data_IF_945530624854
#
_entry.id   IF_945530624854
#
_cell.length_a   1.000
_cell.length_b   1.000
_cell.length_c   1.000
_cell.angle_alpha   90.00
_cell.angle_beta   90.00
_cell.angle_gamma   90.00
#
_symmetry.space_group_name_H-M   'P 1'
#
loop_
_entity.id
_entity.type
_entity.pdbx_description
1 polymer ?
#
# COMPACT_ATOMS: atom_id res chain seq x y z
N UNK A 1 -27.57 -7.95 19.11
CA UNK A 1 -27.75 -8.75 17.91
C UNK A 1 -26.75 -7.61 16.43
N UNK A 2 -27.72 -6.85 15.98
CA UNK A 2 -27.50 -5.87 15.08
C UNK A 2 -26.06 -5.71 14.99
N UNK A 3 -24.97 -5.22 16.64
CA UNK A 3 -23.99 -4.49 16.49
C UNK A 3 -23.34 -6.01 16.22
N UNK A 4 -23.35 -7.48 16.55
CA UNK A 4 -22.58 -8.82 16.39
C UNK A 4 -23.02 -9.12 14.61
N UNK A 5 -23.71 -8.43 14.06
CA UNK A 5 -24.05 -8.63 12.50
C UNK A 5 -23.35 -7.63 11.90
N UNK A 6 -23.28 -6.68 12.17
CA UNK A 6 -22.25 -5.77 11.78
C UNK A 6 -20.61 -5.41 11.51
N UNK A 7 -20.47 -6.28 13.09
CA UNK A 7 -18.83 -6.43 13.31
C UNK A 7 -18.36 -8.17 12.20
N UNK A 8 -19.19 -8.60 12.34
CA UNK A 8 -19.26 -10.19 11.32
C UNK A 8 -19.24 -9.61 9.98
N UNK A 9 -19.72 -8.59 9.45
CA UNK A 9 -19.74 -7.94 7.84
C UNK A 9 -18.25 -7.18 7.98
N UNK A 10 -18.01 -6.63 8.86
CA UNK A 10 -17.09 -5.80 8.73
C UNK A 10 -15.48 -6.51 8.98
N UNK A 11 -15.49 -7.76 9.39
CA UNK A 11 -14.54 -8.56 9.37
C UNK A 11 -14.22 -9.89 7.89
N UNK A 12 -15.74 -9.53 7.33
CA UNK A 12 -15.71 -10.54 6.26
C UNK A 12 -15.26 -9.82 5.37
N UNK A 13 -15.40 -8.51 5.35
CA UNK A 13 -15.50 -7.41 3.89
C UNK A 13 -13.43 -7.20 4.36
N UNK A 14 -12.78 -6.90 5.74
CA UNK A 14 -11.86 -6.64 5.38
C UNK A 14 -11.27 -8.14 5.00
N UNK A 15 -11.41 -9.58 5.43
CA UNK A 15 -10.30 -10.60 5.00
C UNK A 15 -10.59 -10.84 3.26
N UNK A 16 -12.42 -10.08 3.02
CA UNK A 16 -12.11 -10.49 1.18
C UNK A 16 -11.08 -9.05 0.80
N UNK A 17 -10.74 -8.21 1.07
CA UNK A 17 -9.77 -7.28 0.85
C UNK A 17 -8.25 -7.38 0.85
N UNK A 18 -8.05 -8.20 2.12
CA UNK A 18 -6.99 -9.17 2.26
C UNK A 18 -6.51 -10.40 1.18
N UNK A 19 -7.46 -11.03 1.49
CA UNK A 19 -7.66 -12.13 0.11
C UNK A 19 -7.46 -11.57 -1.27
N UNK A 20 -7.74 -10.25 -1.55
CA UNK A 20 -8.36 -9.84 -2.96
C UNK A 20 -6.30 -9.25 -3.49
N UNK A 21 -5.70 -8.80 -1.96
CA UNK A 21 -4.46 -8.20 -2.09
C UNK A 21 -3.53 -9.45 -2.80
N UNK A 22 -3.68 -10.76 -1.82
CA UNK A 22 -2.88 -11.71 -1.87
C UNK A 22 -3.02 -12.39 -3.53
N UNK A 23 -4.19 -12.19 -4.03
CA UNK A 23 -4.42 -12.51 -5.17
C UNK A 23 -3.56 -11.97 -6.17
N UNK A 24 -3.88 -10.36 -6.01
CA UNK A 24 -2.84 -9.54 -7.11
C UNK A 24 -1.67 -9.84 -6.66
N UNK A 25 -0.64 -9.98 -5.30
CA UNK A 25 0.51 -10.28 -5.60
C UNK A 25 0.73 -11.44 -6.64
N UNK A 26 0.14 -12.81 -6.43
CA UNK A 26 -0.12 -13.99 -7.59
C UNK A 26 0.04 -13.98 -8.62
N UNK A 27 -1.20 -13.07 -8.87
CA UNK A 27 -1.09 -12.83 -10.67
C UNK A 27 -0.15 -12.16 -11.16
N UNK A 28 0.54 -11.04 -10.66
CA UNK A 28 1.39 -9.87 -10.59
C UNK A 28 3.05 -10.77 -10.58
N UNK A 29 3.17 -11.79 -9.89
CA UNK A 29 4.11 -12.42 -9.71
C UNK A 29 4.29 -13.50 -11.31
N UNK A 30 3.19 -13.82 -11.67
CA UNK A 30 3.10 -14.35 -12.67
C UNK A 30 3.70 -14.00 -13.46
N UNK A 31 2.81 -13.05 -13.88
CA UNK A 31 3.37 -11.69 -15.39
C UNK A 31 4.84 -11.22 -15.01
N UNK A 32 5.42 -11.10 -13.84
CA UNK A 32 6.46 -10.93 -13.72
C UNK A 32 7.85 -11.60 -14.17
N UNK A 33 7.34 -13.29 -13.95
CA UNK A 33 8.01 -14.40 -14.68
C UNK A 33 8.41 -14.38 -15.85
N UNK A 34 7.03 -14.13 -16.96
CA UNK A 34 7.13 -14.39 -17.88
C UNK A 34 7.34 -12.86 -19.13
N UNK A 35 7.09 -11.82 -18.06
CA UNK A 35 7.48 -10.27 -19.31
C UNK A 35 8.95 -9.84 -18.60
N UNK A 36 9.97 -9.81 -19.26
CA UNK A 36 10.97 -8.82 -19.10
C UNK A 36 10.89 -7.36 -18.96
N UNK A 37 9.78 -6.47 -19.63
CA UNK A 37 9.33 -5.61 -19.23
C UNK A 37 8.48 -5.48 -18.03
N UNK A 38 7.90 -6.30 -17.43
CA UNK A 38 7.42 -6.64 -16.19
C UNK A 38 8.25 -6.59 -15.15
N UNK A 39 9.25 -7.25 -15.60
CA UNK A 39 10.42 -7.34 -14.14
C UNK A 39 11.14 -6.33 -14.27
N UNK A 40 11.36 -5.56 -15.48
CA UNK A 40 11.87 -4.11 -15.54
C UNK A 40 10.93 -3.24 -14.22
N UNK A 41 9.96 -3.30 -14.47
CA UNK A 41 9.00 -2.64 -14.16
C UNK A 41 8.96 -2.41 -12.33
N UNK A 42 9.46 -3.69 -11.80
CA UNK A 42 8.97 -4.20 -10.85
C UNK A 42 10.04 -3.59 -9.93
N UNK A 43 11.82 -3.86 -10.71
CA UNK A 43 12.63 -3.67 -10.03
C UNK A 43 12.62 -1.95 -10.14
N UNK A 44 12.66 -1.21 -10.95
CA UNK A 44 12.32 0.11 -10.91
C UNK A 44 11.59 0.58 -9.44
N UNK A 45 10.38 0.04 -9.06
CA UNK A 45 9.25 0.24 -7.96
C UNK A 45 10.19 -0.30 -6.82
N UNK A 46 11.15 -1.36 -7.10
CA UNK A 46 11.70 -1.75 -5.67
C UNK A 46 12.72 -0.93 -5.02
N UNK A 47 13.57 -0.46 -5.95
CA UNK A 47 14.87 0.28 -6.13
C UNK A 47 14.11 1.51 -5.78
N UNK A 48 12.78 2.25 -6.02
CA UNK A 48 12.45 3.59 -5.37
C UNK A 48 12.26 3.41 -4.20
N UNK A 49 11.54 1.87 -3.65
CA UNK A 49 11.16 1.75 -2.52
C UNK A 49 12.16 0.48 -1.98
N UNK A 50 12.90 0.67 -1.74
CA UNK A 50 14.15 -0.67 -1.64
C UNK A 50 14.06 -0.96 -0.09
N UNK A 51 13.46 -0.52 0.70
CA UNK A 51 12.55 -0.95 2.30
C UNK A 51 11.33 -1.89 2.09
N UNK A 52 11.01 -1.53 1.37
CA UNK A 52 9.59 -2.30 1.39
C UNK A 52 10.01 -3.89 0.79
N UNK A 53 9.19 -4.58 1.33
CA UNK A 53 8.73 -5.64 1.36
C UNK A 53 8.80 -6.49 -0.68
N UNK A 54 9.27 -7.59 -1.25
CA UNK A 54 9.17 -8.10 -2.48
C UNK A 54 7.51 -7.65 -2.67
N UNK A 55 6.81 -7.95 -1.84
CA UNK A 55 5.05 -8.10 -1.65
C UNK A 55 4.65 -6.63 -1.93
N UNK A 56 4.77 -6.17 -1.27
CA UNK A 56 4.51 -4.82 -0.81
C UNK A 56 4.91 -4.11 -2.35
N UNK A 57 6.43 -4.17 -2.78
CA UNK A 57 6.40 -3.52 -3.87
C UNK A 57 6.01 -4.23 -4.98
N UNK A 58 5.72 -5.45 -5.34
CA UNK A 58 4.27 -5.68 -6.24
C UNK A 58 3.40 -5.07 -6.29
N UNK A 59 2.90 -5.28 -4.85
CA UNK A 59 1.63 -4.39 -4.83
C UNK A 59 1.69 -2.78 -5.25
N UNK A 60 1.87 -2.11 -5.45
CA UNK A 60 2.79 -0.92 -5.81
C UNK A 60 2.62 -0.91 -6.95
N UNK A 61 3.26 -1.79 -7.39
CA UNK A 61 3.33 -1.84 -8.74
C UNK A 61 2.25 -2.34 -9.55
N UNK A 62 1.16 -3.05 -8.99
CA UNK A 62 0.10 -3.66 -9.01
C UNK A 62 -0.85 -2.13 -9.49
N UNK A 63 -0.83 -1.45 -7.96
CA UNK A 63 -1.89 -0.23 -8.07
C UNK A 63 -1.72 0.71 -8.37
N UNK A 64 0.03 1.29 -8.07
CA UNK A 64 0.38 2.86 -8.68
C UNK A 64 2.01 2.76 -8.93
N UNK A 65 2.31 2.13 -9.98
CA UNK A 65 3.76 1.92 -10.25
C UNK A 65 4.27 3.51 -10.27
N UNK A 66 4.02 4.35 -10.79
CA UNK A 66 4.85 5.76 -10.48
C UNK A 66 4.59 6.14 -9.42
N UNK A 67 4.25 5.67 -8.12
CA UNK A 67 4.54 6.20 -6.90
C UNK A 67 5.87 6.62 -6.79
N UNK A 68 6.13 7.99 -6.14
CA UNK A 68 7.54 8.59 -5.45
C UNK A 68 7.57 8.58 -4.30
N UNK A 69 6.39 8.81 -3.30
CA UNK A 69 6.25 9.08 -2.32
C UNK A 69 5.30 9.16 -1.28
N UNK A 70 4.89 8.32 -0.22
CA UNK A 70 3.89 7.06 0.40
C UNK A 70 3.68 7.78 1.85
N UNK A 71 3.05 8.01 1.67
CA UNK A 71 2.33 8.48 3.62
C UNK A 71 0.86 8.27 3.34
N UNK A 72 0.37 8.06 4.71
CA UNK A 72 -0.75 7.50 5.16
C UNK A 72 -1.52 9.17 5.33
N UNK A 73 -3.03 9.07 5.27
CA UNK A 73 -3.83 10.12 5.34
C UNK A 73 -3.13 11.11 6.32
N UNK A 74 -3.26 10.65 7.46
CA UNK A 74 -2.77 11.46 8.57
C UNK A 74 -1.79 11.44 8.31
N UNK A 75 -0.46 11.35 7.85
CA UNK A 75 0.88 11.55 7.93
C UNK A 75 1.25 12.69 6.79
N UNK A 76 0.38 12.87 5.64
CA UNK A 76 0.47 13.78 4.42
C UNK A 76 -0.17 15.29 5.59
N UNK A 77 -1.54 14.56 6.39
CA UNK A 77 -2.00 15.91 7.01
C UNK A 77 -1.17 16.57 7.61
N UNK A 78 -0.09 15.64 8.68
CA UNK A 78 0.57 16.42 10.07
C UNK A 78 1.86 17.15 9.45
N UNK A 79 1.97 17.00 7.60
CA UNK A 79 2.77 17.75 7.05
C UNK A 79 2.36 19.06 6.21
N UNK A 80 1.11 19.10 6.53
CA UNK A 80 0.51 20.71 5.70
C UNK A 80 -0.28 19.53 4.60
N UNK A 81 -0.08 18.70 4.21
CA UNK A 81 -1.00 18.43 2.98
C UNK A 81 -2.16 17.84 2.88
N UNK A 82 -2.83 18.18 2.00
CA UNK A 82 -4.07 17.32 1.86
C UNK A 82 -4.16 16.93 0.53
N UNK A 83 -5.23 15.19 0.78
CA UNK A 83 -5.06 14.92 -0.24
C UNK A 83 -6.12 14.69 -0.61
N UNK A 84 -6.03 14.80 -2.09
CA UNK A 84 -7.48 15.47 -3.05
C UNK A 84 -8.74 14.58 -3.15
N UNK A 85 -9.38 15.28 -3.15
CA UNK A 85 -10.86 14.28 -2.81
C UNK A 85 -11.14 13.69 -3.75
N UNK A 86 -11.80 12.35 -3.56
CA UNK A 86 -12.19 11.40 -4.43
C UNK A 86 -11.13 10.19 -4.59
N UNK A 87 -9.55 10.70 -4.41
CA UNK A 87 -8.36 10.40 -4.46
C UNK A 87 -8.71 8.46 -4.02
N UNK A 88 -8.06 7.43 -4.75
CA UNK A 88 -7.99 6.39 -4.39
C UNK A 88 -6.94 6.20 -3.78
N UNK A 89 -7.20 5.53 -2.35
CA UNK A 89 -6.02 4.80 -1.53
C UNK A 89 -4.96 3.73 -1.82
N UNK A 90 -3.84 3.54 -1.68
CA UNK A 90 -2.79 2.52 -2.27
C UNK A 90 -2.71 1.46 -1.13
N UNK A 91 -2.91 0.05 -1.41
CA UNK A 91 -2.94 -0.87 -0.05
C UNK A 91 -1.82 -1.75 -0.17
N UNK A 92 -1.02 -1.64 1.08
CA UNK A 92 -0.09 -2.97 1.07
C UNK A 92 -0.13 -3.19 2.72
N UNK A 93 0.87 -4.31 2.76
CA UNK A 93 0.89 -5.46 4.00
C UNK A 93 1.41 -4.96 4.92
N UNK A 94 0.99 -4.36 6.31
CA UNK A 94 1.61 -4.42 7.19
C UNK A 94 1.86 -5.19 8.46
N UNK A 95 2.46 -5.73 8.86
CA UNK A 95 2.75 -7.05 9.87
C UNK A 95 2.60 -6.51 11.21
N UNK A 96 1.97 -6.88 12.02
CA UNK A 96 1.10 -6.66 13.19
C UNK A 96 1.55 -8.07 14.39
N UNK A 97 1.85 -7.66 15.36
CA UNK A 97 1.73 -8.85 16.40
C UNK A 97 0.43 -8.89 17.46
N UNK A 98 -0.08 -10.08 17.93
CA UNK A 98 -1.29 -10.08 18.58
C UNK A 98 -1.12 -11.30 20.10
N UNK A 99 -1.38 -11.23 21.13
CA UNK A 99 -1.46 -12.15 21.96
C UNK A 99 -2.56 -13.04 21.62
N UNK A 100 -2.40 -14.80 21.64
CA UNK A 100 -3.01 -15.40 22.03
C UNK A 100 -3.92 -15.60 23.08
N UNK A 101 -4.65 -16.66 22.61
CA UNK A 101 -5.40 -16.96 24.32
C UNK A 101 -4.80 -17.49 25.35
N UNK A 102 -3.76 -18.34 24.73
CA UNK A 102 -2.62 -18.84 25.34
C UNK A 102 -1.33 -18.20 25.96
N UNK A 103 -1.39 -17.31 25.78
CA UNK A 103 -0.71 -15.94 25.78
C UNK A 103 0.38 -15.94 25.25
N UNK A 104 0.87 -17.04 24.00
CA UNK A 104 1.98 -16.96 23.06
C UNK A 104 1.57 -15.85 22.07
N UNK A 105 2.93 -15.13 21.61
CA UNK A 105 2.64 -14.43 20.36
C UNK A 105 1.98 -14.63 19.16
N UNK A 106 0.75 -14.38 18.53
CA UNK A 106 0.40 -14.47 17.13
C UNK A 106 1.38 -13.48 15.98
N UNK A 107 1.45 -13.63 14.87
CA UNK A 107 1.62 -12.80 13.80
C UNK A 107 0.65 -12.62 12.43
N UNK A 108 0.53 -12.01 12.03
CA UNK A 108 -0.29 -11.52 11.31
C UNK A 108 -0.43 -10.20 10.48
N UNK A 109 -0.80 -10.16 9.23
CA UNK A 109 -1.26 -9.10 8.36
C UNK A 109 -2.68 -8.21 8.44
N UNK A 110 -1.98 -6.68 8.17
CA UNK A 110 -3.40 -6.16 8.44
C UNK A 110 -2.65 -4.82 6.54
N UNK A 111 -3.80 -4.59 6.27
CA UNK A 111 -4.16 -3.50 4.87
C UNK A 111 -3.66 -2.68 6.27
N UNK A 112 -2.50 -1.58 4.93
CA UNK A 112 -2.28 0.04 5.62
C UNK A 112 -2.31 0.73 4.39
N UNK A 113 -3.33 1.68 4.60
CA UNK A 113 -3.45 2.76 3.09
C UNK A 113 -2.67 3.73 2.97
N UNK A 114 -2.23 4.09 2.11
CA UNK A 114 -1.03 5.17 1.66
C UNK A 114 -1.93 5.70 0.65
N UNK A 115 -1.39 7.26 0.37
CA UNK A 115 -1.29 7.64 -0.62
C UNK A 115 -0.07 8.72 -1.36
N UNK A 116 0.02 8.22 -2.71
CA UNK A 116 1.31 9.27 -3.46
C UNK A 116 1.00 10.50 -3.42
N UNK A 117 2.46 11.49 -3.11
CA UNK A 117 2.63 12.81 -3.33
C UNK A 117 1.55 13.20 -4.57
N UNK A 118 1.34 12.83 -5.67
CA UNK A 118 1.02 13.08 -6.57
C UNK A 118 -0.71 13.21 -6.59
N UNK A 119 -1.14 12.57 -5.51
CA UNK A 119 -2.31 12.43 -5.03
C UNK A 119 -3.11 13.83 -3.94
N UNK A 120 -2.44 14.17 -3.89
CA UNK A 120 -1.68 15.05 -2.82
C UNK A 120 -1.88 16.90 -3.34
N UNK A 121 -2.39 17.92 -2.55
CA UNK A 121 -1.74 19.23 -2.98
C UNK A 121 -0.60 19.70 -2.86
N UNK A 122 0.71 19.15 -2.23
CA UNK A 122 1.92 19.29 -2.25
C UNK A 122 2.85 19.52 -4.31
N UNK A 123 2.78 20.70 -4.25
CA UNK A 123 3.94 20.88 -5.29
C UNK A 123 5.02 20.65 -5.30
N UNK A 124 5.46 19.56 -6.05
CA UNK A 124 7.25 19.31 -6.02
C UNK A 124 7.59 20.76 -6.44
N UNK A 125 8.60 21.04 -5.26
CA UNK A 125 9.67 22.21 -5.60
C UNK A 125 10.60 21.99 -6.65
N UNK A 126 10.07 23.08 -7.39
CA UNK A 126 10.97 22.74 -8.53
C UNK A 126 12.62 22.53 -8.05
N UNK A 127 13.45 21.54 -8.79
CA UNK A 127 15.33 22.01 -8.09
C UNK A 127 15.28 23.34 -8.32
N UNK A 128 15.95 23.36 -6.56
CA UNK A 128 16.32 24.83 -6.89
C UNK A 128 17.69 25.02 -7.69
N UNK A 129 17.83 24.90 -8.13
CA UNK A 129 18.99 24.64 -9.36
C UNK A 129 18.62 25.13 -10.91
N UNK A 130 17.19 24.96 -10.89
CA UNK A 130 16.54 25.03 -11.87
C UNK A 130 15.69 26.20 -12.36
N UNK A 131 15.50 26.59 -10.99
CA UNK A 131 14.45 27.63 -10.98
C UNK A 131 15.73 29.14 -11.12
N UNK A 132 16.06 29.46 -11.71
CA UNK A 132 16.77 30.69 -12.17
C UNK A 132 16.30 32.07 -11.94
#
# INVERSE_FOLDING_TARGET
MEKDIDREKFKEKKRAELEALYDAVNEEMLMIADDPEKFSAYLRVQARFNRYTVTNAILLLHQFPDAQKLKTFEGWKREGASVGRGEKSISILEPYSYTKADGSMGKGFRIKKLFDISQTDVRMSPDPFLTG
#
